data_IF_535260868262
#
_entry.id   IF_535260868262
#
_cell.length_a   1.000
_cell.length_b   1.000
_cell.length_c   1.000
_cell.angle_alpha   90.00
_cell.angle_beta   90.00
_cell.angle_gamma   90.00
#
_symmetry.space_group_name_H-M   'P 1'
#
loop_
_entity.id
_entity.type
_entity.pdbx_description
1 polymer ?
#
# COMPACT_ATOMS: atom_id res chain seq x y z
N UNK A 1 -12.10 -25.47 80.20
CA UNK A 1 -11.80 -24.58 79.80
C UNK A 1 -11.23 -24.38 78.63
N UNK A 2 -10.62 -25.92 78.46
CA UNK A 2 -9.65 -25.89 76.89
C UNK A 2 -10.69 -25.66 75.73
N UNK A 3 -11.80 -25.91 75.66
CA UNK A 3 -12.86 -25.76 74.21
C UNK A 3 -13.10 -24.46 73.73
N UNK A 4 -12.36 -23.20 75.18
CA UNK A 4 -12.98 -21.88 74.73
C UNK A 4 -12.34 -21.21 74.39
N UNK A 5 -11.05 -21.86 74.33
CA UNK A 5 -9.60 -20.93 73.64
C UNK A 5 -9.72 -21.79 72.79
N UNK A 6 -9.73 -22.88 72.14
CA UNK A 6 -10.27 -23.43 70.59
C UNK A 6 -11.23 -22.59 69.39
N UNK A 7 -12.25 -22.73 70.44
CA UNK A 7 -13.39 -21.82 69.55
C UNK A 7 -12.95 -20.48 69.21
N UNK A 8 -12.30 -19.60 70.18
CA UNK A 8 -11.99 -18.29 69.67
C UNK A 8 -10.36 -18.13 68.73
N UNK A 9 -9.83 -19.38 68.88
CA UNK A 9 -8.82 -19.44 68.08
C UNK A 9 -9.30 -19.47 66.53
N UNK A 10 -10.04 -20.27 65.95
CA UNK A 10 -10.67 -20.88 64.77
C UNK A 10 -10.89 -20.29 63.78
N UNK A 11 -11.12 -17.95 64.16
CA UNK A 11 -11.28 -17.42 63.24
C UNK A 11 -9.99 -16.93 63.08
N UNK A 12 -9.17 -16.97 63.62
CA UNK A 12 -7.67 -16.19 62.89
C UNK A 12 -6.91 -17.39 62.14
N UNK A 13 -7.81 -18.58 62.75
CA UNK A 13 -7.15 -19.58 61.87
C UNK A 13 -7.61 -19.45 60.40
N UNK A 14 -8.74 -19.60 60.18
CA UNK A 14 -9.61 -19.29 59.14
C UNK A 14 -8.89 -18.53 58.43
N UNK A 15 -9.02 -17.37 58.77
CA UNK A 15 -8.09 -15.81 58.26
C UNK A 15 -6.44 -16.52 58.13
N UNK A 16 -6.07 -16.81 58.38
CA UNK A 16 -4.70 -17.27 58.13
C UNK A 16 -4.80 -17.99 56.78
N UNK A 17 -5.33 -19.11 57.17
CA UNK A 17 -5.81 -19.93 55.63
C UNK A 17 -5.99 -19.28 54.56
N UNK A 18 -7.43 -18.10 54.63
CA UNK A 18 -7.86 -17.84 53.27
C UNK A 18 -6.49 -16.28 52.82
N UNK A 19 -5.76 -16.15 54.03
CA UNK A 19 -5.00 -15.29 52.92
C UNK A 19 -3.54 -15.90 52.16
N UNK A 20 -3.79 -17.21 53.24
CA UNK A 20 -2.44 -17.84 52.06
C UNK A 20 -2.79 -18.30 50.60
N UNK A 21 -4.14 -18.95 50.90
CA UNK A 21 -5.03 -19.22 49.48
C UNK A 21 -5.29 -18.29 48.58
N UNK A 22 -5.34 -16.99 48.62
CA UNK A 22 -5.32 -16.10 47.92
C UNK A 22 -4.22 -15.47 47.77
N UNK A 23 -3.01 -15.98 48.08
CA UNK A 23 -1.03 -15.69 47.81
C UNK A 23 -1.00 -16.80 47.03
N UNK A 24 -1.78 -18.00 47.43
CA UNK A 24 -1.29 -18.84 46.22
C UNK A 24 -2.05 -18.89 44.79
N UNK A 25 -3.53 -18.58 44.87
CA UNK A 25 -4.28 -18.50 43.92
C UNK A 25 -3.55 -17.29 43.09
N UNK A 26 -3.34 -15.99 43.91
CA UNK A 26 -2.11 -14.98 42.45
C UNK A 26 -0.97 -15.84 42.26
N UNK A 27 -0.52 -16.04 42.87
CA UNK A 27 0.97 -16.41 42.21
C UNK A 27 0.49 -17.97 41.04
N UNK A 28 -0.36 -18.64 41.05
CA UNK A 28 -1.17 -19.67 40.26
C UNK A 28 -1.35 -18.74 38.86
N UNK A 29 -2.23 -17.68 39.20
CA UNK A 29 -2.26 -16.83 38.13
C UNK A 29 -1.15 -15.98 37.34
N UNK A 30 -0.30 -15.63 37.92
CA UNK A 30 1.17 -15.05 37.56
C UNK A 30 1.63 -16.60 36.89
N UNK A 31 1.35 -17.60 36.87
CA UNK A 31 2.01 -18.54 35.93
C UNK A 31 0.86 -18.67 34.62
N UNK A 32 0.42 -18.35 34.58
CA UNK A 32 -0.79 -18.14 33.23
C UNK A 32 -1.70 -19.56 33.35
N UNK A 33 -2.23 -19.62 32.03
CA UNK A 33 -3.10 -20.80 32.36
C UNK A 33 -2.10 -22.40 31.98
N UNK A 34 -2.94 -23.07 32.32
CA UNK A 34 -2.61 -24.42 32.52
C UNK A 34 -2.30 -25.06 30.72
N UNK A 35 -1.34 -25.59 30.48
CA UNK A 35 -1.12 -26.40 29.48
C UNK A 35 -1.10 -27.87 29.68
N UNK A 36 -1.82 -28.70 30.31
CA UNK A 36 -1.69 -30.20 30.61
C UNK A 36 -1.63 -31.28 29.47
N UNK A 37 -2.45 -30.67 28.35
CA UNK A 37 -3.00 -31.77 27.40
C UNK A 37 -2.64 -30.85 26.01
N UNK A 38 -3.29 -31.60 25.11
CA UNK A 38 -2.95 -31.19 23.65
C UNK A 38 -4.38 -30.42 23.71
N UNK A 39 -5.45 -30.40 23.86
CA UNK A 39 -6.86 -29.83 24.39
C UNK A 39 -6.95 -28.14 24.91
N UNK A 40 -6.01 -28.55 26.19
CA UNK A 40 -5.71 -26.94 27.04
C UNK A 40 -5.06 -26.31 26.07
N UNK A 41 -3.87 -26.85 25.33
CA UNK A 41 -2.67 -26.40 24.26
C UNK A 41 -3.45 -25.64 23.40
N UNK A 42 -4.60 -26.63 22.56
CA UNK A 42 -5.20 -25.54 21.38
C UNK A 42 -6.03 -24.77 21.60
N UNK A 43 -6.65 -24.78 22.75
CA UNK A 43 -8.10 -23.67 23.40
C UNK A 43 -7.39 -22.59 23.85
N UNK A 44 -5.84 -22.65 24.19
CA UNK A 44 -5.02 -21.12 24.59
C UNK A 44 -4.54 -20.84 23.24
N UNK A 45 -4.46 -21.51 22.30
CA UNK A 45 -3.84 -21.05 20.69
C UNK A 45 -5.02 -20.67 19.64
N UNK A 46 -6.33 -21.08 20.34
CA UNK A 46 -7.20 -20.72 19.46
C UNK A 46 -7.80 -19.36 19.85
N UNK A 47 -7.60 -18.78 21.20
CA UNK A 47 -8.23 -17.93 21.92
C UNK A 47 -7.16 -16.59 21.26
N UNK A 48 -6.20 -17.04 21.48
CA UNK A 48 -5.20 -16.47 20.83
C UNK A 48 -5.79 -15.89 19.78
N UNK A 49 -5.49 -16.25 18.89
CA UNK A 49 -6.19 -16.52 17.22
C UNK A 49 -7.42 -15.71 16.85
N UNK A 50 -8.49 -16.13 17.90
CA UNK A 50 -9.91 -15.33 18.05
C UNK A 50 -9.48 -13.77 18.28
N UNK A 51 -8.62 -13.62 19.96
CA UNK A 51 -8.36 -12.04 19.91
C UNK A 51 -7.84 -11.13 19.07
N UNK A 52 -6.32 -11.79 18.49
CA UNK A 52 -5.93 -11.57 17.37
C UNK A 52 -6.74 -10.87 16.27
N UNK A 53 -7.63 -11.82 15.33
CA UNK A 53 -8.19 -11.76 14.43
C UNK A 53 -9.41 -10.33 14.50
N UNK A 54 -9.62 -10.40 15.79
CA UNK A 54 -10.74 -9.43 15.79
C UNK A 54 -10.29 -7.84 15.83
N UNK A 55 -9.19 -8.43 16.75
CA UNK A 55 -8.39 -6.47 16.65
C UNK A 55 -7.35 -6.21 15.17
N UNK A 56 -7.61 -7.62 14.38
CA UNK A 56 -7.12 -6.99 13.36
C UNK A 56 -8.17 -6.45 11.93
N UNK A 57 -8.97 -7.26 12.45
CA UNK A 57 -10.39 -7.20 11.53
C UNK A 57 -10.88 -5.95 11.90
N UNK A 58 -10.50 -5.00 13.02
CA UNK A 58 -11.13 -3.97 13.32
C UNK A 58 -10.13 -3.15 12.74
N UNK A 59 -8.62 -2.89 12.93
CA UNK A 59 -7.58 -1.72 12.49
C UNK A 59 -7.73 -2.17 11.05
N UNK A 60 -8.25 -3.27 10.11
CA UNK A 60 -8.21 -3.49 8.85
C UNK A 60 -9.54 -2.82 8.52
N UNK A 61 -10.76 -2.59 9.08
CA UNK A 61 -11.70 -2.27 8.60
C UNK A 61 -12.08 -1.06 9.04
N UNK A 62 -11.35 0.04 10.26
CA UNK A 62 -11.67 1.00 10.44
C UNK A 62 -12.29 1.46 11.74
N UNK A 63 -12.63 0.71 12.57
CA UNK A 63 -13.49 0.34 13.98
C UNK A 63 -12.66 -0.09 14.71
N UNK A 64 -12.04 1.27 14.96
CA UNK A 64 -10.78 2.34 15.95
C UNK A 64 -11.10 2.19 17.38
N UNK A 65 -12.47 2.24 17.38
CA UNK A 65 -12.75 2.44 18.77
C UNK A 65 -12.79 0.74 19.81
N UNK A 66 -12.47 -0.42 19.48
CA UNK A 66 -12.06 -1.71 19.94
C UNK A 66 -10.64 -1.63 20.39
N UNK A 67 -9.73 -0.61 19.72
CA UNK A 67 -8.43 -0.78 19.66
C UNK A 67 -7.86 0.39 20.84
N UNK A 68 -6.65 -0.07 21.55
CA UNK A 68 -6.05 0.62 22.60
C UNK A 68 -5.35 2.40 22.16
N UNK A 69 -4.75 1.55 20.73
CA UNK A 69 -3.15 2.42 20.51
C UNK A 69 -3.50 2.39 19.11
N UNK A 70 -3.25 4.15 18.60
CA UNK A 70 -3.24 4.34 17.15
C UNK A 70 -2.23 3.53 16.15
N UNK A 71 -0.78 3.19 16.97
CA UNK A 71 -0.50 2.04 15.82
C UNK A 71 -1.05 0.97 15.48
N UNK A 72 -2.11 0.77 15.83
CA UNK A 72 -3.11 -0.48 15.56
C UNK A 72 -4.01 0.44 14.35
N UNK A 73 -4.05 1.28 13.41
CA UNK A 73 -5.00 1.95 12.46
C UNK A 73 -4.10 1.74 11.35
N UNK A 74 -4.28 0.49 11.17
CA UNK A 74 -3.55 -0.05 10.17
C UNK A 74 -4.01 0.05 8.92
N UNK A 75 -5.63 0.59 8.53
CA UNK A 75 -6.04 1.25 7.31
C UNK A 75 -5.55 2.52 7.14
N UNK A 76 -5.94 3.37 8.06
CA UNK A 76 -4.86 4.57 8.33
C UNK A 76 -3.67 4.74 7.89
N UNK A 77 -3.16 3.88 8.48
CA UNK A 77 -1.06 4.45 8.76
C UNK A 77 -1.13 3.17 6.81
N UNK A 78 -1.84 2.46 6.64
CA UNK A 78 -1.54 1.90 4.85
C UNK A 78 -1.89 2.88 4.06
N UNK A 79 -3.41 3.59 4.09
CA UNK A 79 -3.59 4.66 3.25
C UNK A 79 -2.59 5.61 3.62
N UNK A 80 -1.97 6.28 4.51
CA UNK A 80 -1.16 7.20 4.04
C UNK A 80 0.42 6.81 3.58
N UNK A 81 0.51 5.47 3.43
CA UNK A 81 1.51 5.54 2.24
C UNK A 81 1.16 5.19 1.00
N UNK A 82 0.27 4.77 0.90
CA UNK A 82 -0.26 5.11 -0.50
C UNK A 82 -0.81 6.18 -1.62
N UNK A 83 -1.11 7.27 -0.10
CA UNK A 83 -1.19 8.30 -0.83
C UNK A 83 0.49 9.32 -0.93
N UNK A 84 1.31 8.78 -0.05
CA UNK A 84 2.84 8.92 -0.18
C UNK A 84 3.49 8.43 -1.72
N UNK A 85 2.72 7.55 -1.91
CA UNK A 85 3.14 6.67 -3.41
C UNK A 85 2.81 7.77 -4.00
N UNK A 86 1.74 7.85 -4.39
CA UNK A 86 0.91 8.58 -5.37
C UNK A 86 1.28 9.85 -5.76
N UNK A 87 1.78 10.82 -4.42
CA UNK A 87 2.85 11.84 -4.58
C UNK A 87 4.05 11.98 -5.33
N UNK A 88 4.62 10.64 -4.50
CA UNK A 88 6.39 10.41 -5.26
C UNK A 88 5.97 9.76 -6.95
N UNK A 89 5.02 9.54 -7.26
CA UNK A 89 4.79 9.15 -8.61
C UNK A 89 4.55 10.71 -9.43
N UNK A 90 3.10 11.37 -8.83
CA UNK A 90 2.72 12.28 -9.43
C UNK A 90 4.46 13.28 -9.74
N UNK A 91 5.16 13.19 -8.59
CA UNK A 91 6.24 14.38 -8.50
C UNK A 91 7.96 13.80 -9.30
N UNK A 92 7.82 12.48 -8.86
CA UNK A 92 9.01 11.49 -9.52
C UNK A 92 8.94 10.58 -10.35
N UNK A 93 7.87 10.59 -11.26
CA UNK A 93 7.16 9.94 -12.26
C UNK A 93 8.07 10.02 -13.76
N UNK A 94 8.08 11.08 -13.75
CA UNK A 94 8.60 11.90 -15.35
C UNK A 94 10.14 12.06 -15.22
N UNK A 95 10.97 11.51 -16.25
CA UNK A 95 12.50 11.76 -16.19
C UNK A 95 12.49 13.33 -16.78
N UNK A 96 11.65 13.85 -17.61
CA UNK A 96 11.49 15.17 -18.53
C UNK A 96 10.43 15.17 -18.47
N UNK A 97 9.87 16.76 -17.76
CA UNK A 97 8.48 17.03 -17.69
C UNK A 97 8.02 17.45 -19.45
N UNK A 98 6.88 17.00 -19.62
CA UNK A 98 5.79 17.20 -20.85
C UNK A 98 5.65 19.16 -21.10
N UNK A 99 5.36 19.37 -22.21
CA UNK A 99 5.23 20.58 -22.29
C UNK A 99 3.43 20.71 -22.34
N UNK A 100 3.62 22.00 -21.48
CA UNK A 100 1.95 22.45 -21.15
C UNK A 100 1.90 23.38 -22.77
N UNK A 101 0.55 23.35 -22.54
CA UNK A 101 0.03 24.55 -23.79
C UNK A 101 0.69 25.80 -23.64
N UNK A 102 0.33 26.00 -22.57
CA UNK A 102 1.02 27.70 -22.00
C UNK A 102 2.12 28.12 -22.66
N UNK A 103 3.47 26.47 -21.89
CA UNK A 103 4.62 26.62 -22.28
C UNK A 103 4.51 26.77 -23.96
N UNK A 104 3.61 26.13 -24.49
CA UNK A 104 4.22 26.30 -26.55
C UNK A 104 3.45 27.39 -26.53
N UNK A 105 2.44 28.00 -26.28
CA UNK A 105 1.81 29.51 -26.67
C UNK A 105 3.27 30.74 -26.28
N UNK A 106 4.11 30.63 -24.57
CA UNK A 106 5.03 31.52 -24.81
C UNK A 106 6.19 31.19 -25.68
N UNK A 107 6.54 29.63 -26.21
CA UNK A 107 7.61 29.69 -26.88
C UNK A 107 7.58 30.36 -28.86
N UNK A 108 6.10 30.35 -28.70
CA UNK A 108 5.36 30.88 -30.16
C UNK A 108 5.55 32.58 -29.89
N UNK A 109 5.27 33.22 -28.71
CA UNK A 109 5.53 34.69 -28.76
C UNK A 109 6.57 35.76 -29.16
N UNK A 110 6.62 36.00 -29.86
CA UNK A 110 7.55 37.01 -30.20
C UNK A 110 8.67 36.68 -31.05
N UNK A 111 8.86 35.11 -31.67
CA UNK A 111 9.41 34.58 -33.03
C UNK A 111 8.70 35.25 -33.90
N UNK A 112 10.06 35.27 -34.91
CA UNK A 112 10.08 35.35 -36.72
C UNK A 112 9.63 34.13 -36.99
N UNK A 113 8.87 33.78 -38.49
CA UNK A 113 8.83 32.80 -38.88
C UNK A 113 9.67 31.99 -38.66
N UNK A 114 10.55 32.47 -39.42
CA UNK A 114 12.02 31.50 -39.31
C UNK A 114 12.79 30.85 -38.24
N UNK A 115 11.91 31.40 -36.88
CA UNK A 115 13.04 31.19 -35.76
C UNK A 115 11.94 29.96 -35.04
N UNK A 116 10.60 29.76 -35.17
CA UNK A 116 9.79 28.78 -34.83
C UNK A 116 10.06 27.26 -34.91
N UNK A 117 11.03 27.05 -35.05
CA UNK A 117 11.54 25.37 -35.33
C UNK A 117 12.72 25.12 -34.21
N UNK A 118 13.84 26.34 -34.38
CA UNK A 118 14.50 26.22 -33.35
C UNK A 118 13.96 26.93 -32.03
N UNK A 119 13.00 27.48 -31.98
CA UNK A 119 12.40 27.67 -30.49
C UNK A 119 12.09 26.72 -29.78
N UNK A 120 11.11 26.04 -30.93
CA UNK A 120 10.21 24.70 -29.96
C UNK A 120 11.39 23.64 -29.65
N UNK A 121 12.44 23.53 -30.39
CA UNK A 121 14.00 22.34 -29.90
C UNK A 121 14.58 23.17 -28.80
N UNK A 122 14.05 24.57 -27.91
CA UNK A 122 14.91 24.89 -27.07
C UNK A 122 13.76 24.06 -25.79
N UNK A 123 12.99 23.76 -25.82
CA UNK A 123 11.96 23.00 -25.03
C UNK A 123 12.85 21.39 -24.54
N UNK A 124 13.37 21.24 -23.36
CA UNK A 124 13.65 20.24 -23.42
C UNK A 124 13.21 18.61 -23.73
N UNK A 125 11.66 18.49 -23.57
CA UNK A 125 11.15 17.68 -24.40
C UNK A 125 11.10 17.32 -25.32
N UNK A 126 10.98 18.23 -26.21
CA UNK A 126 10.81 18.40 -27.99
C UNK A 126 12.26 18.05 -28.47
N UNK A 127 13.61 18.88 -28.20
CA UNK A 127 15.05 18.35 -28.17
C UNK A 127 15.23 16.72 -27.85
N UNK A 128 14.53 16.13 -26.88
CA UNK A 128 14.62 14.86 -26.39
C UNK A 128 13.86 13.72 -27.54
N UNK A 129 12.43 14.17 -28.09
CA UNK A 129 12.02 13.85 -29.04
C UNK A 129 12.54 13.42 -30.11
N UNK A 130 13.20 15.08 -30.51
CA UNK A 130 13.70 15.41 -32.03
C UNK A 130 14.76 14.27 -32.34
N UNK A 131 15.46 14.16 -30.87
CA UNK A 131 17.04 13.64 -30.85
C UNK A 131 16.73 12.22 -30.93
N UNK A 132 15.49 11.42 -30.36
CA UNK A 132 15.13 9.94 -30.01
C UNK A 132 14.54 9.46 -31.58
N UNK A 133 13.91 10.45 -32.34
CA UNK A 133 12.96 10.27 -34.11
C UNK A 133 14.52 9.71 -35.14
N UNK A 134 15.67 10.92 -34.62
CA UNK A 134 17.12 10.52 -35.51
C UNK A 134 17.33 9.49 -35.08
N UNK A 135 17.74 9.13 -33.89
CA UNK A 135 18.21 8.02 -33.27
C UNK A 135 18.04 6.63 -33.23
N UNK A 136 16.95 7.04 -33.74
CA UNK A 136 15.40 5.66 -33.98
C UNK A 136 15.35 5.45 -35.25
N UNK A 137 15.97 6.17 -36.49
CA UNK A 137 15.24 6.02 -37.95
C UNK A 137 15.60 4.89 -38.13
N UNK A 138 14.80 4.15 -39.09
CA UNK A 138 14.37 3.27 -39.53
C UNK A 138 14.30 2.93 -41.26
N UNK A 139 13.26 2.41 -41.79
CA UNK A 139 12.56 2.31 -42.91
C UNK A 139 11.51 3.07 -43.23
N UNK A 140 11.28 4.23 -42.54
CA UNK A 140 9.66 4.78 -42.86
C UNK A 140 10.10 5.72 -43.83
N UNK A 141 9.32 6.24 -44.65
CA UNK A 141 9.30 7.53 -45.11
C UNK A 141 9.77 8.70 -44.72
N UNK A 142 9.88 9.48 -45.27
CA UNK A 142 10.76 11.02 -45.28
C UNK A 142 9.48 11.91 -44.31
N UNK A 143 9.16 11.95 -42.84
CA UNK A 143 8.00 12.83 -42.38
C UNK A 143 6.83 11.58 -41.05
N UNK A 144 7.49 10.64 -41.53
CA UNK A 144 6.90 9.43 -40.62
C UNK A 144 8.21 9.25 -39.70
N UNK A 145 7.50 8.62 -38.37
CA UNK A 145 8.41 8.48 -37.20
C UNK A 145 8.01 6.86 -37.17
N UNK A 146 9.54 6.41 -36.66
CA UNK A 146 9.30 4.57 -36.27
C UNK A 146 8.37 5.04 -35.32
N UNK A 147 7.80 3.57 -34.97
CA UNK A 147 6.59 3.56 -33.34
C UNK A 147 7.49 3.10 -32.66
N UNK A 148 8.89 2.51 -33.08
CA UNK A 148 8.87 2.04 -32.16
C UNK A 148 9.97 3.64 -31.15
N UNK A 149 10.37 4.45 -31.33
CA UNK A 149 10.27 5.82 -30.82
C UNK A 149 9.88 5.86 -29.51
N UNK A 150 8.67 5.62 -29.61
CA UNK A 150 7.36 5.76 -28.26
C UNK A 150 7.85 4.99 -27.19
N UNK A 151 8.03 3.94 -27.49
CA UNK A 151 8.02 2.32 -26.77
C UNK A 151 9.56 2.95 -26.08
N UNK A 152 10.59 3.23 -26.62
CA UNK A 152 11.93 3.73 -26.04
C UNK A 152 11.71 5.07 -25.05
N UNK A 153 11.13 5.81 -25.75
CA UNK A 153 11.10 7.14 -25.03
C UNK A 153 10.16 6.75 -23.80
N UNK A 154 9.41 6.11 -24.19
CA UNK A 154 8.39 5.57 -22.77
C UNK A 154 9.20 5.04 -21.67
N UNK A 155 9.68 4.12 -22.19
CA UNK A 155 10.73 3.01 -20.95
C UNK A 155 11.91 4.07 -20.43
N UNK A 156 12.59 4.91 -21.11
CA UNK A 156 13.14 6.15 -20.49
C UNK A 156 12.94 7.09 -19.84
N UNK A 157 11.23 7.14 -20.12
CA UNK A 157 10.36 8.52 -19.17
C UNK A 157 9.77 7.93 -18.21
N UNK A 158 9.80 7.11 -18.26
CA UNK A 158 9.05 5.92 -16.83
C UNK A 158 10.20 5.30 -15.86
N UNK A 159 11.51 5.29 -16.11
CA UNK A 159 12.65 4.32 -16.05
C UNK A 159 12.06 4.58 -13.87
N UNK A 160 12.08 5.52 -13.58
CA UNK A 160 11.92 5.57 -11.79
C UNK A 160 10.73 5.01 -11.68
N UNK A 161 9.56 4.76 -12.41
CA UNK A 161 8.67 3.82 -11.34
C UNK A 161 8.69 2.95 -10.81
N UNK A 162 9.84 1.78 -11.12
CA UNK A 162 9.99 0.34 -10.30
C UNK A 162 10.14 0.49 -9.26
N UNK A 163 11.64 1.52 -8.92
CA UNK A 163 12.51 2.30 -8.07
C UNK A 163 11.23 3.05 -7.26
N UNK A 164 10.15 3.70 -7.44
CA UNK A 164 9.22 4.34 -6.25
C UNK A 164 8.52 3.34 -5.42
N UNK A 165 7.68 2.13 -6.71
CA UNK A 165 6.65 1.62 -6.47
C UNK A 165 7.32 0.17 -5.33
N UNK A 166 9.19 -0.02 -5.53
CA UNK A 166 9.27 -0.72 -4.58
C UNK A 166 9.17 -0.27 -3.55
N UNK A 167 9.65 1.30 -3.27
CA UNK A 167 9.93 1.86 -2.16
C UNK A 167 8.68 1.70 -1.24
N UNK A 168 7.62 2.30 -1.95
CA UNK A 168 6.63 1.98 -1.50
C UNK A 168 5.85 0.92 -0.61
N UNK A 169 6.06 -0.17 -1.59
CA UNK A 169 5.52 -1.70 -1.15
C UNK A 169 6.44 -1.56 0.14
N UNK A 170 8.05 -1.61 -0.08
CA UNK A 170 9.23 -2.03 1.47
C UNK A 170 8.15 -0.72 2.78
N UNK A 171 7.76 0.18 2.32
CA UNK A 171 6.95 1.04 3.13
C UNK A 171 5.53 0.35 4.03
N UNK A 172 5.17 0.03 2.84
CA UNK A 172 3.68 -1.03 3.21
C UNK A 172 3.88 -1.89 4.14
N UNK A 173 5.04 -3.28 3.53
CA UNK A 173 5.23 -4.09 4.09
C UNK A 173 5.83 -3.57 5.63
N UNK A 174 6.99 -2.85 5.68
CA UNK A 174 6.98 -2.65 7.46
C UNK A 174 5.76 -1.58 8.52
N UNK A 175 5.12 -1.09 7.85
CA UNK A 175 3.78 -0.59 8.24
C UNK A 175 3.15 -1.91 8.84
N UNK A 176 2.96 -2.74 7.75
CA UNK A 176 2.50 -4.43 8.57
C UNK A 176 3.04 -4.85 9.45
N UNK A 177 4.47 -4.96 9.33
CA UNK A 177 5.22 -5.67 10.06
C UNK A 177 5.17 -4.98 11.95
N UNK A 178 5.18 -3.46 11.91
CA UNK A 178 5.07 -2.76 13.07
C UNK A 178 3.75 -3.08 13.67
N UNK A 179 2.28 -3.17 12.82
CA UNK A 179 0.85 -3.45 13.55
C UNK A 179 1.06 -4.58 13.87
N UNK A 180 1.45 -5.98 13.00
CA UNK A 180 1.75 -6.96 13.56
C UNK A 180 2.38 -7.23 14.76
N UNK A 181 3.37 -6.74 14.84
CA UNK A 181 3.75 -6.82 16.08
C UNK A 181 3.05 -6.13 17.65
N UNK A 182 2.53 -5.33 17.56
CA UNK A 182 1.47 -4.86 18.59
C UNK A 182 0.17 -5.68 18.82
N UNK A 183 -0.29 -6.06 17.50
CA UNK A 183 -1.31 -7.04 17.96
C UNK A 183 -1.16 -8.79 18.05
N UNK A 184 -0.01 -9.01 18.02
CA UNK A 184 0.89 -10.06 18.85
C UNK A 184 0.93 -10.14 20.23
N UNK A 185 1.44 -8.22 20.39
CA UNK A 185 1.63 -7.97 21.85
C UNK A 185 0.10 -8.02 22.62
N UNK A 186 -0.17 -7.56 22.12
CA UNK A 186 -2.00 -7.44 22.96
C UNK A 186 -3.25 -8.66 22.91
N UNK A 187 -2.49 -9.51 22.09
CA UNK A 187 -3.03 -10.57 21.40
C UNK A 187 -2.93 -12.08 22.72
N UNK A 188 -1.43 -11.97 22.86
CA UNK A 188 -0.70 -12.75 23.52
C UNK A 188 0.08 -12.09 24.61
N UNK A 189 -0.25 -11.67 26.08
CA UNK A 189 0.57 -11.14 26.88
C UNK A 189 1.44 -12.25 27.52
N UNK A 190 1.92 -13.97 27.28
CA UNK A 190 2.06 -14.51 27.26
C UNK A 190 4.06 -14.84 26.71
N UNK A 191 4.71 -13.81 26.98
CA UNK A 191 5.90 -13.99 26.58
C UNK A 191 6.51 -14.85 26.11
N UNK A 192 6.39 -16.00 26.44
CA UNK A 192 6.97 -17.35 26.18
C UNK A 192 6.41 -17.30 24.61
N UNK A 193 5.06 -17.56 24.58
CA UNK A 193 4.33 -18.23 23.36
C UNK A 193 4.28 -17.50 22.11
N UNK A 194 4.81 -15.91 22.30
CA UNK A 194 4.61 -14.80 21.74
C UNK A 194 5.40 -15.22 20.44
N UNK A 195 6.78 -15.23 20.72
CA UNK A 195 8.03 -15.58 19.95
C UNK A 195 7.99 -16.75 19.39
N UNK A 196 7.19 -17.75 19.50
CA UNK A 196 6.86 -19.05 19.23
C UNK A 196 5.80 -19.03 17.79
N UNK A 197 4.92 -18.62 18.50
CA UNK A 197 3.63 -17.89 17.20
C UNK A 197 4.02 -17.11 16.07
N UNK A 198 5.09 -16.20 16.60
CA UNK A 198 5.22 -15.70 15.49
C UNK A 198 6.57 -16.16 14.60
N UNK A 199 7.46 -16.59 15.19
CA UNK A 199 8.01 -17.85 14.40
C UNK A 199 7.47 -18.88 13.55
N UNK A 200 6.29 -19.31 13.73
CA UNK A 200 5.62 -20.52 12.84
C UNK A 200 4.64 -19.80 12.11
N UNK A 201 4.11 -18.19 12.54
CA UNK A 201 3.52 -17.41 11.30
C UNK A 201 4.83 -17.21 10.27
N UNK A 202 5.80 -17.14 10.10
CA UNK A 202 7.11 -15.93 9.60
C UNK A 202 6.92 -16.40 8.06
N UNK A 203 7.12 -17.72 7.37
CA UNK A 203 7.41 -18.66 6.55
C UNK A 203 6.02 -18.20 5.95
N UNK A 204 4.81 -18.28 6.36
CA UNK A 204 3.32 -17.83 5.44
C UNK A 204 3.13 -15.89 5.15
N UNK A 205 3.54 -15.26 5.82
CA UNK A 205 4.03 -13.56 5.81
C UNK A 205 4.71 -13.47 4.72
N UNK A 206 6.09 -14.25 4.99
CA UNK A 206 6.98 -14.23 3.92
C UNK A 206 6.54 -14.76 2.44
N UNK A 207 5.55 -15.58 2.29
CA UNK A 207 4.94 -15.56 1.07
C UNK A 207 4.00 -15.03 0.29
N UNK A 208 3.50 -14.24 1.25
CA UNK A 208 2.56 -12.99 1.14
C UNK A 208 3.05 -11.99 0.43
N UNK A 209 4.21 -11.70 1.02
CA UNK A 209 5.26 -10.62 0.79
C UNK A 209 5.70 -11.26 -0.48
N UNK A 210 6.47 -12.11 -0.91
CA UNK A 210 6.86 -12.56 -2.10
C UNK A 210 5.77 -12.51 -3.46
N UNK A 211 4.37 -12.81 -2.73
CA UNK A 211 3.22 -13.06 -4.41
C UNK A 211 3.07 -11.36 -4.14
N UNK A 212 2.92 -10.33 -3.31
CA UNK A 212 2.94 -8.96 -3.51
C UNK A 212 3.96 -8.44 -4.54
N UNK A 213 5.55 -9.04 -4.43
CA UNK A 213 6.17 -8.29 -5.06
C UNK A 213 6.75 -9.10 -6.66
N UNK A 214 6.01 -10.29 -6.55
CA UNK A 214 5.98 -11.06 -8.07
C UNK A 214 4.64 -10.24 -8.74
N UNK A 215 3.88 -10.17 -8.07
CA UNK A 215 2.55 -8.92 -8.80
C UNK A 215 2.94 -7.67 -9.06
N UNK A 216 3.71 -6.75 -8.02
CA UNK A 216 4.47 -5.37 -8.67
C UNK A 216 5.34 -5.90 -9.73
N UNK A 217 6.55 -6.82 -10.04
CA UNK A 217 6.73 -6.69 -10.85
C UNK A 217 6.08 -7.47 -12.21
N UNK A 218 4.89 -7.77 -12.34
CA UNK A 218 3.73 -8.23 -13.37
C UNK A 218 3.55 -6.97 -13.99
N UNK A 219 2.97 -6.07 -13.28
CA UNK A 219 2.74 -4.54 -13.10
C UNK A 219 3.51 -3.88 -13.90
N UNK A 220 4.70 -3.83 -13.50
CA UNK A 220 6.00 -3.26 -14.02
C UNK A 220 6.18 -3.32 -15.35
N UNK A 221 6.52 -4.73 -15.76
CA UNK A 221 6.44 -5.78 -16.98
C UNK A 221 5.24 -4.65 -18.10
N UNK A 222 4.01 -5.01 -17.56
CA UNK A 222 2.70 -5.08 -18.12
C UNK A 222 2.76 -3.29 -18.49
N UNK A 223 2.92 -2.23 -17.67
CA UNK A 223 3.29 -0.75 -17.98
C UNK A 223 4.20 -0.37 -18.32
N UNK A 224 5.60 -1.13 -18.28
CA UNK A 224 6.83 -0.06 -18.90
C UNK A 224 7.59 -0.77 -19.92
N UNK A 225 7.28 -1.73 -19.84
CA UNK A 225 8.09 -3.03 -21.32
C UNK A 225 6.97 -3.51 -22.27
N UNK A 226 5.81 -3.65 -22.34
CA UNK A 226 4.58 -3.93 -22.67
C UNK A 226 4.25 -2.88 -24.15
N UNK A 227 3.83 -2.90 -25.49
CA UNK A 227 3.49 -1.94 -26.28
C UNK A 227 2.13 -1.51 -25.59
N UNK A 228 2.55 0.17 -25.98
CA UNK A 228 1.57 1.37 -25.13
C UNK A 228 0.25 0.99 -26.06
N UNK A 229 -0.65 0.35 -24.59
CA UNK A 229 -1.92 0.37 -25.24
C UNK A 229 -3.08 0.16 -24.23
N UNK A 230 -4.07 1.24 -24.67
CA UNK A 230 -5.12 1.78 -24.01
C UNK A 230 -6.56 1.70 -24.57
N UNK A 231 -7.47 1.14 -24.25
CA UNK A 231 -8.80 1.39 -24.87
C UNK A 231 -9.83 2.86 -24.17
N UNK A 232 -8.85 3.35 -22.78
CA UNK A 232 -9.20 4.88 -22.37
C UNK A 232 -9.81 6.12 -23.39
N UNK A 233 -10.81 6.34 -23.37
CA UNK A 233 -11.12 7.51 -24.33
C UNK A 233 -10.57 8.73 -23.74
N UNK A 234 -10.12 9.01 -22.36
CA UNK A 234 -9.32 10.21 -21.80
C UNK A 234 -8.32 10.04 -23.33
N UNK A 235 -7.10 9.14 -23.21
CA UNK A 235 -6.26 9.41 -24.40
C UNK A 235 -6.51 10.40 -25.38
N UNK A 236 -7.56 10.30 -26.06
CA UNK A 236 -7.78 10.56 -27.02
C UNK A 236 -8.22 11.78 -27.17
N UNK A 237 -9.03 11.75 -26.22
CA UNK A 237 -9.83 13.38 -25.70
C UNK A 237 -8.32 14.67 -25.89
N UNK A 238 -7.18 14.06 -24.80
CA UNK A 238 -6.39 14.76 -24.07
C UNK A 238 -5.35 15.06 -25.66
N UNK A 239 -4.87 13.99 -26.19
CA UNK A 239 -4.00 14.21 -27.57
C UNK A 239 -5.01 15.27 -28.22
N UNK A 240 -6.16 15.14 -28.49
CA UNK A 240 -6.98 16.56 -29.73
C UNK A 240 -6.72 17.53 -28.69
N UNK A 241 -7.19 17.91 -27.24
CA UNK A 241 -7.17 18.95 -26.54
C UNK A 241 -5.61 19.47 -26.97
N UNK A 242 -4.66 18.43 -26.81
CA UNK A 242 -2.81 19.23 -27.12
C UNK A 242 -2.79 19.74 -28.41
N UNK A 243 -3.93 19.10 -29.53
CA UNK A 243 -3.83 19.55 -30.44
C UNK A 243 -4.68 21.11 -31.00
N UNK A 244 -5.95 20.97 -30.23
CA UNK A 244 -6.98 22.10 -30.87
C UNK A 244 -6.02 23.18 -30.26
N UNK A 245 -5.39 23.44 -28.84
CA UNK A 245 -4.60 24.35 -28.09
C UNK A 245 -3.63 24.82 -29.43
N UNK A 246 -2.94 23.94 -29.57
CA UNK A 246 -1.53 24.25 -30.59
C UNK A 246 -2.15 25.10 -31.85
N UNK A 247 -3.36 24.84 -32.31
CA UNK A 247 -3.83 25.35 -33.56
C UNK A 247 -4.47 26.34 -33.17
N UNK A 248 -5.09 26.66 -32.05
CA UNK A 248 -5.89 28.15 -31.42
C UNK A 248 -4.45 29.15 -31.09
N UNK A 249 -3.40 28.53 -30.51
CA UNK A 249 -2.48 29.30 -30.24
C UNK A 249 -2.02 29.76 -31.65
N UNK A 250 -1.31 29.30 -32.65
CA UNK A 250 -1.00 29.53 -33.84
C UNK A 250 -2.01 30.38 -34.94
N UNK A 251 -3.68 30.30 -34.60
CA UNK A 251 -4.43 31.17 -34.93
C UNK A 251 -4.43 32.95 -34.50
N UNK A 252 -4.18 32.82 -33.02
CA UNK A 252 -4.20 34.06 -32.26
C UNK A 252 -2.80 34.77 -32.98
N UNK A 253 -1.92 34.03 -33.32
CA UNK A 253 -0.54 34.63 -33.79
C UNK A 253 -0.73 34.83 -35.13
N UNK A 254 -1.24 34.46 -36.44
CA UNK A 254 -1.54 34.94 -37.76
C UNK A 254 -2.43 35.81 -37.55
N UNK A 255 -3.14 36.45 -36.56
CA UNK A 255 -4.05 37.34 -36.35
C UNK A 255 -2.69 38.20 -36.28
N UNK A 256 -1.88 38.36 -34.55
CA UNK A 256 -1.07 39.09 -34.55
C UNK A 256 -0.21 40.15 -35.52
N UNK A 257 0.30 38.65 -36.30
CA UNK A 257 1.22 39.27 -37.41
C UNK A 257 0.96 40.05 -38.77
N UNK A 258 -0.25 39.86 -39.15
CA UNK A 258 -1.59 40.40 -39.98
C UNK A 258 -2.68 40.79 -39.17
N UNK A 259 -2.30 42.58 -39.24
CA UNK A 259 -3.61 43.25 -38.91
C UNK A 259 -4.75 43.47 -39.13
N UNK A 260 -4.76 43.26 -40.84
CA UNK A 260 -5.93 43.02 -41.37
C UNK A 260 -6.88 41.77 -40.46
N UNK A 261 -6.45 40.89 -40.13
CA UNK A 261 -7.26 39.99 -39.01
C UNK A 261 -8.05 39.91 -38.01
N UNK A 262 -7.10 41.20 -37.43
CA UNK A 262 -7.69 41.94 -35.72
C UNK A 262 -8.66 42.72 -36.47
N UNK A 263 -10.00 41.98 -36.02
CA UNK A 263 -10.92 42.42 -35.96
C UNK A 263 -11.43 43.92 -35.37
N UNK A 264 -12.67 44.60 -35.06
CA UNK A 264 -13.31 45.77 -35.88
C UNK A 264 -12.41 46.83 -35.02
N UNK A 265 -11.38 47.70 -35.05
CA UNK A 265 -11.44 49.07 -35.17
C UNK A 265 -12.26 48.85 -36.51
N UNK A 266 -13.33 48.58 -36.82
CA UNK A 266 -14.19 49.30 -38.45
C UNK A 266 -14.96 50.24 -37.92
N UNK A 267 -14.33 51.39 -38.47
CA UNK A 267 -15.24 52.60 -38.76
C UNK A 267 -16.53 52.24 -39.59
N UNK A 268 -17.51 52.82 -39.40
CA UNK A 268 -19.06 52.26 -40.10
C UNK A 268 -18.99 52.21 -41.53
N UNK A 269 -18.23 51.38 -42.52
CA UNK A 269 -18.51 51.08 -43.74
C UNK A 269 -17.09 50.52 -44.51
N UNK A 270 -15.95 49.91 -43.39
CA UNK A 270 -14.85 48.85 -43.80
C UNK A 270 -14.72 47.95 -43.44
N UNK A 271 -14.50 46.75 -44.22
CA UNK A 271 -14.18 45.42 -44.64
C UNK A 271 -14.59 44.42 -43.02
N UNK A 272 -15.25 43.51 -43.29
CA UNK A 272 -15.44 42.18 -43.41
C UNK A 272 -13.82 41.53 -42.10
N UNK A 273 -13.77 41.32 -41.26
CA UNK A 273 -12.57 40.50 -40.57
C UNK A 273 -12.37 38.97 -41.40
N UNK A 274 -11.28 39.19 -42.25
CA UNK A 274 -11.29 38.00 -43.23
C UNK A 274 -11.03 37.14 -41.89
N UNK A 275 -11.21 35.61 -42.15
CA UNK A 275 -11.24 34.40 -40.93
C UNK A 275 -9.41 33.92 -41.16
N UNK A 276 -9.38 33.52 -40.47
CA UNK A 276 -7.74 32.87 -40.16
C UNK A 276 -8.77 31.14 -41.16
N UNK A 277 -8.09 30.80 -42.13
CA UNK A 277 -8.48 29.76 -42.93
C UNK A 277 -8.01 28.65 -42.65
N UNK A 278 -8.38 27.45 -41.98
CA UNK A 278 -7.39 26.11 -42.36
C UNK A 278 -6.01 25.90 -43.34
N UNK A 279 -6.30 26.70 -44.32
CA UNK A 279 -5.22 26.81 -45.58
C UNK A 279 -3.89 27.44 -44.79
N UNK A 280 -3.87 28.35 -44.54
CA UNK A 280 -3.18 29.63 -43.51
C UNK A 280 -2.49 28.89 -42.48
N UNK A 281 -3.37 28.16 -41.61
CA UNK A 281 -2.84 26.76 -40.67
C UNK A 281 -2.00 26.21 -41.02
N UNK A 282 -2.47 25.98 -42.01
CA UNK A 282 -1.51 24.42 -42.76
C UNK A 282 -0.49 24.84 -43.34
N UNK A 283 -0.48 26.17 -43.73
CA UNK A 283 0.81 26.95 -44.77
C UNK A 283 1.76 27.51 -43.86
N UNK A 284 1.33 27.63 -42.58
CA UNK A 284 2.47 28.15 -41.47
C UNK A 284 3.54 26.80 -41.29
N UNK A 285 4.64 27.73 -40.69
CA UNK A 285 6.00 27.17 -41.10
C UNK A 285 5.88 25.74 -39.82
N UNK A 286 5.59 25.74 -38.74
CA UNK A 286 5.23 24.52 -38.11
C UNK A 286 4.53 23.21 -38.89
N UNK A 287 3.46 23.59 -39.64
CA UNK A 287 3.12 22.46 -40.44
C UNK A 287 3.68 22.10 -41.98
N UNK A 288 4.52 22.94 -42.29
CA UNK A 288 5.69 22.86 -43.33
C UNK A 288 6.90 21.87 -43.05
N UNK A 289 6.97 22.03 -41.87
CA UNK A 289 8.03 20.94 -41.41
C UNK A 289 7.64 19.57 -40.93
N UNK A 290 7.80 18.70 -41.91
CA UNK A 290 7.13 17.38 -41.41
C UNK A 290 8.00 16.70 -40.01
N UNK A 291 8.92 16.72 -40.03
CA UNK A 291 9.75 15.95 -38.89
C UNK A 291 9.31 16.98 -37.35
N UNK A 292 8.81 18.42 -37.86
CA UNK A 292 8.29 18.90 -36.22
C UNK A 292 6.91 18.20 -35.77
N UNK A 293 6.42 18.02 -36.92
CA UNK A 293 4.51 16.86 -37.38
C UNK A 293 4.84 16.08 -36.13
N UNK A 294 6.47 15.21 -36.41
CA UNK A 294 6.67 13.76 -36.16
C UNK A 294 6.47 13.95 -34.15
N UNK A 295 7.11 15.40 -34.60
CA UNK A 295 8.06 15.54 -32.89
C UNK A 295 6.33 15.95 -31.66
N UNK A 296 5.99 16.98 -32.49
CA UNK A 296 4.17 16.96 -31.65
C UNK A 296 3.74 16.46 -31.77
N UNK A 297 3.05 15.17 -32.48
CA UNK A 297 1.96 13.96 -32.55
C UNK A 297 2.73 12.56 -31.59
N UNK A 298 4.11 12.85 -31.58
CA UNK A 298 4.81 12.02 -30.50
C UNK A 298 4.62 12.27 -28.86
N UNK A 299 4.87 14.00 -28.92
CA UNK A 299 4.73 14.38 -27.97
C UNK A 299 3.45 14.74 -27.17
N UNK A 300 2.07 14.61 -28.09
CA UNK A 300 0.97 14.97 -27.43
C UNK A 300 0.46 13.25 -27.42
N UNK A 301 0.88 12.17 -28.28
CA UNK A 301 0.85 10.68 -27.72
C UNK A 301 0.70 10.18 -26.70
N UNK A 302 2.91 10.83 -26.35
CA UNK A 302 2.88 10.20 -24.86
C UNK A 302 2.33 10.78 -23.64
N UNK A 303 1.82 12.15 -23.72
CA UNK A 303 1.82 13.19 -22.68
C UNK A 303 0.43 12.70 -22.20
N UNK A 304 -0.58 12.46 -23.49
CA UNK A 304 -2.21 12.30 -23.09
C UNK A 304 -2.04 10.67 -22.73
N UNK A 305 -0.79 9.29 -22.90
CA UNK A 305 -0.72 8.27 -22.13
C UNK A 305 -0.78 8.09 -21.14
N UNK A 306 0.76 8.79 -20.68
CA UNK A 306 0.85 9.39 -19.23
C UNK A 306 0.31 9.13 -18.43
N UNK A 307 -0.79 10.48 -18.53
CA UNK A 307 -2.08 10.71 -17.80
C UNK A 307 -2.56 9.41 -17.32
N UNK A 308 -2.88 8.72 -17.97
CA UNK A 308 -3.86 7.13 -18.21
C UNK A 308 -2.77 5.92 -17.53
N UNK A 309 -2.05 6.11 -18.29
CA UNK A 309 -1.07 4.93 -17.76
C UNK A 309 -0.88 4.97 -15.85
N UNK A 310 -0.32 6.41 -15.48
CA UNK A 310 0.29 6.71 -14.24
C UNK A 310 -0.67 6.53 -13.49
N UNK A 311 -2.30 6.92 -13.76
CA UNK A 311 -3.44 6.51 -12.38
C UNK A 311 -3.83 5.23 -12.40
N UNK A 312 -3.45 4.82 -13.81
CA UNK A 312 -3.93 2.62 -13.97
C UNK A 312 -2.95 2.09 -13.13
N UNK A 313 -1.56 2.75 -12.98
CA UNK A 313 -0.54 2.13 -12.20
C UNK A 313 -0.82 2.18 -10.81
N UNK A 314 -0.92 2.88 -10.26
CA UNK A 314 -1.15 3.69 -9.21
C UNK A 314 -2.62 2.81 -8.42
N UNK A 315 -3.57 2.49 -8.64
CA UNK A 315 -4.74 1.95 -8.92
C UNK A 315 -4.65 0.50 -8.89
N UNK A 316 -3.61 -0.16 -9.84
CA UNK A 316 -3.33 -1.33 -9.75
C UNK A 316 -2.48 -1.77 -8.53
N UNK A 317 -1.43 -0.86 -8.05
CA UNK A 317 -0.29 -0.97 -6.76
C UNK A 317 -1.31 -1.43 -6.15
N UNK A 318 -2.05 -0.01 -5.42
CA UNK A 318 -3.04 -0.18 -4.73
C UNK A 318 -4.02 -1.61 -4.45
N UNK A 319 -4.71 -1.87 -5.44
CA UNK A 319 -6.06 -3.24 -5.75
C UNK A 319 -4.46 -4.24 -5.40
N UNK A 320 -3.77 -4.51 -6.74
CA UNK A 320 -3.60 -6.01 -6.68
C UNK A 320 -2.47 -6.26 -6.13
N UNK A 321 -1.79 -5.31 -5.64
CA UNK A 321 -0.22 -5.69 -4.73
C UNK A 321 -0.62 -5.40 -3.36
N UNK A 322 -1.52 -4.45 -3.22
CA UNK A 322 -1.64 -4.38 -1.85
C UNK A 322 -2.92 -5.14 -0.91
N UNK A 323 -3.76 -4.51 -1.51
CA UNK A 323 -5.41 -4.92 -0.90
C UNK A 323 -5.27 -6.86 -1.17
N UNK A 324 -4.95 -7.09 -2.34
CA UNK A 324 -5.33 -8.28 -2.76
C UNK A 324 -4.17 -9.56 -1.88
N UNK A 325 -3.00 -9.35 -2.21
CA UNK A 325 -1.75 -9.66 -1.18
C UNK A 325 -1.53 -9.62 -0.28
N UNK A 326 -1.27 -8.47 0.80
CA UNK A 326 -1.15 -8.15 1.84
C UNK A 326 -2.28 -7.72 2.92
N UNK A 327 -3.15 -7.36 2.49
CA UNK A 327 -4.56 -6.74 3.32
C UNK A 327 -5.79 -8.40 3.38
N UNK A 328 -5.52 -9.25 2.17
CA UNK A 328 -6.22 -9.95 1.74
C UNK A 328 -6.43 -11.07 2.36
N UNK A 329 -7.36 -12.37 2.53
CA UNK A 329 -7.64 -13.25 3.28
C UNK A 329 -6.18 -14.09 3.60
N UNK A 330 -5.13 -14.18 2.56
CA UNK A 330 -4.40 -14.65 2.87
C UNK A 330 -2.80 -13.97 3.68
N UNK A 331 -3.08 -12.70 3.74
CA UNK A 331 -2.31 -11.81 4.19
C UNK A 331 -1.85 -11.69 5.68
N UNK A 332 -0.54 -10.74 5.99
CA UNK A 332 -0.53 -11.21 7.27
C UNK A 332 -1.24 -10.99 8.72
N UNK A 333 -2.29 -9.82 8.18
CA UNK A 333 -3.04 -9.09 9.21
C UNK A 333 -4.44 -10.33 9.44
N UNK A 334 -4.58 -11.05 8.37
CA UNK A 334 -5.76 -12.31 8.79
C UNK A 334 -5.43 -13.19 8.60
N UNK A 335 -4.21 -13.67 8.35
CA UNK A 335 -3.73 -15.35 8.20
C UNK A 335 -4.11 -15.55 9.56
N UNK A 336 -3.94 -15.21 10.45
CA UNK A 336 -3.79 -15.76 12.42
C UNK A 336 -5.15 -15.61 12.51
N UNK A 337 -5.96 -17.07 12.25
CA UNK A 337 -7.48 -16.95 13.20
C UNK A 337 -7.83 -18.45 13.19
N UNK A 338 -8.70 -18.33 13.99
CA UNK A 338 -9.22 -19.32 14.73
C UNK A 338 -9.14 -20.69 13.78
N UNK A 339 -9.74 -20.27 12.52
CA UNK A 339 -9.64 -21.56 11.33
C UNK A 339 -8.35 -21.99 11.09
N UNK A 340 -7.67 -21.20 10.63
CA UNK A 340 -6.22 -21.74 10.43
C UNK A 340 -5.58 -22.31 11.56
N UNK A 341 -5.92 -21.44 12.56
CA UNK A 341 -5.27 -22.65 13.69
C UNK A 341 -6.07 -24.08 13.57
N UNK A 342 -7.36 -24.41 13.90
CA UNK A 342 -8.05 -25.32 13.25
C UNK A 342 -7.20 -26.52 12.17
N UNK A 343 -7.10 -25.55 11.19
CA UNK A 343 -6.57 -26.46 10.17
C UNK A 343 -5.28 -27.14 10.19
N UNK A 344 -4.18 -26.22 11.08
CA UNK A 344 -3.09 -26.69 11.12
C UNK A 344 -2.55 -27.52 12.30
N UNK A 345 -3.40 -27.55 13.50
CA UNK A 345 -2.69 -27.40 14.57
C UNK A 345 -4.07 -28.14 15.48
N UNK A 346 -5.10 -28.61 14.40
CA UNK A 346 -6.39 -29.47 15.14
C UNK A 346 -5.92 -31.21 14.54
N UNK A 347 -6.12 -31.57 15.78
CA UNK A 347 -6.19 -33.55 15.77
C UNK A 347 -4.77 -34.28 15.81
N UNK A 348 -4.79 -35.77 16.36
CA UNK A 348 -3.52 -36.61 16.44
C UNK A 348 -2.71 -36.26 15.61
N UNK A 349 -2.55 -35.52 14.10
CA UNK A 349 -1.18 -35.35 13.34
C UNK A 349 -0.54 -34.51 13.80
N UNK A 350 -1.55 -33.76 14.29
CA UNK A 350 -0.25 -32.45 14.63
C UNK A 350 -0.32 -32.14 15.92
N UNK A 351 -0.58 -32.72 16.58
CA UNK A 351 -0.39 -33.08 18.34
C UNK A 351 1.23 -32.89 18.23
N UNK A 352 2.08 -32.96 17.80
CA UNK A 352 3.51 -32.82 17.89
C UNK A 352 3.98 -31.65 17.69
N UNK A 353 3.74 -30.85 16.51
CA UNK A 353 3.36 -29.22 16.15
C UNK A 353 2.80 -28.44 17.10
N UNK A 354 1.66 -28.88 17.35
CA UNK A 354 0.96 -27.70 18.94
C UNK A 354 1.85 -28.02 20.03
N UNK A 355 2.41 -29.09 20.89
CA UNK A 355 3.07 -29.24 22.00
C UNK A 355 4.26 -28.04 21.43
N UNK A 356 5.02 -28.46 20.65
CA UNK A 356 6.74 -27.70 19.83
C UNK A 356 5.90 -26.15 20.29
N UNK A 357 4.88 -25.62 19.89
CA UNK A 357 4.79 -24.08 19.80
C UNK A 357 4.34 -23.60 21.30
N UNK A 358 2.97 -24.48 21.73
CA UNK A 358 2.55 -24.32 23.14
C UNK A 358 2.77 -25.04 24.59
N UNK A 359 3.66 -25.61 24.18
CA UNK A 359 3.95 -26.57 25.74
C UNK A 359 4.36 -25.30 26.53
N UNK A 360 4.26 -26.24 28.16
CA UNK A 360 4.19 -25.44 29.34
C UNK A 360 6.21 -25.45 29.34
N UNK A 361 6.58 -24.62 29.73
CA UNK A 361 7.88 -24.67 30.44
C UNK A 361 7.80 -25.64 31.53
N UNK A 362 9.01 -26.78 31.64
CA UNK A 362 8.83 -27.57 32.74
C UNK A 362 8.83 -27.09 34.16
N UNK A 363 9.69 -25.77 34.40
CA UNK A 363 9.67 -25.61 35.60
C UNK A 363 8.58 -24.65 35.81
N UNK A 364 8.06 -23.83 34.97
CA UNK A 364 6.46 -23.82 35.01
C UNK A 364 5.84 -24.59 35.42
N UNK A 365 5.55 -25.79 34.94
CA UNK A 365 4.34 -26.79 35.11
C UNK A 365 5.35 -27.38 36.56
N UNK A 366 5.98 -27.63 36.97
CA UNK A 366 6.76 -27.94 38.16
C UNK A 366 6.10 -26.99 39.61
N UNK A 367 6.29 -25.56 39.29
CA UNK A 367 5.65 -24.62 40.30
C UNK A 367 4.09 -24.57 40.49
N UNK A 368 3.42 -24.74 39.25
CA UNK A 368 2.14 -25.18 39.40
C UNK A 368 1.63 -26.12 40.23
N UNK A 369 2.28 -27.29 39.70
CA UNK A 369 2.10 -28.40 40.18
C UNK A 369 2.11 -28.47 41.93
N UNK A 370 3.27 -27.47 42.63
CA UNK A 370 3.86 -27.23 43.60
C UNK A 370 2.65 -26.55 44.77
N UNK A 371 1.96 -25.65 43.93
CA UNK A 371 1.20 -24.27 44.18
C UNK A 371 -0.17 -24.96 43.96
N UNK A 372 -0.80 -25.83 43.34
CA UNK A 372 -2.10 -26.70 43.25
C UNK A 372 -1.75 -27.83 44.42
N UNK A 373 -0.96 -28.57 44.89
CA UNK A 373 -1.06 -29.41 46.17
C UNK A 373 -1.47 -28.24 47.11
N UNK A 374 -0.22 -27.36 47.24
CA UNK A 374 -0.42 -26.33 48.29
C UNK A 374 -1.82 -25.70 48.80
N UNK A 375 -2.28 -25.40 47.62
CA UNK A 375 -3.85 -24.98 47.41
C UNK A 375 -4.72 -26.47 47.94
N UNK A 376 -4.98 -27.28 47.34
CA UNK A 376 -5.38 -28.55 48.11
C UNK A 376 -5.20 -28.24 49.30
N UNK A 377 -4.11 -28.62 49.68
CA UNK A 377 -3.67 -28.91 51.12
C UNK A 377 -4.55 -27.85 52.29
N UNK A 378 -4.94 -26.45 51.76
CA UNK A 378 -5.21 -25.47 52.15
C UNK A 378 -6.51 -25.38 52.47
N UNK A 379 -6.74 -25.71 51.17
CA UNK A 379 -8.76 -25.99 51.02
C UNK A 379 -8.51 -27.34 52.11
N UNK A 380 -8.04 -28.45 51.92
CA UNK A 380 -8.50 -29.44 52.81
C UNK A 380 -8.57 -29.51 54.65
N UNK A 381 -7.50 -28.34 54.86
CA UNK A 381 -7.47 -27.89 56.02
C UNK A 381 -8.41 -26.93 56.32
N UNK A 382 -8.87 -26.41 55.75
CA UNK A 382 -10.09 -25.34 55.74
C UNK A 382 -11.36 -25.88 55.92
N UNK A 383 -11.71 -27.02 55.17
CA UNK A 383 -12.98 -27.47 55.52
C UNK A 383 -12.66 -28.34 56.82
N UNK A 384 -11.24 -28.79 57.39
CA UNK A 384 -11.57 -29.75 58.61
C UNK A 384 -11.77 -28.75 59.89
N UNK A 385 -11.35 -27.52 59.71
CA UNK A 385 -11.34 -26.81 60.96
C UNK A 385 -12.48 -25.91 60.53
N UNK A 386 -13.69 -25.98 59.30
CA UNK A 386 -14.95 -25.51 59.31
C UNK A 386 -15.57 -26.79 60.43
N UNK A 387 -15.45 -27.83 60.27
CA UNK A 387 -16.44 -28.98 60.13
C UNK A 387 -16.15 -28.81 61.67
N UNK A 388 -14.71 -28.86 62.50
CA UNK A 388 -14.38 -28.73 63.82
C UNK A 388 -15.11 -27.68 64.82
N UNK A 389 -16.13 -26.63 64.06
CA UNK A 389 -16.56 -25.20 64.44
C UNK A 389 -17.87 -25.70 64.77
N UNK A 390 -18.43 -27.23 63.95
CA UNK A 390 -19.82 -27.62 64.11
C UNK A 390 -20.44 -28.48 65.32
N UNK A 391 -18.78 -28.92 65.26
CA UNK A 391 -19.03 -29.96 66.69
C UNK A 391 -18.82 -28.84 68.33
#
# INVERSE_FOLDING_TARGET
MRNRHVKQSIPKILGAIQVKLDECNQELDGLGEPRADNQAQFTLVNRVAARYSAMAEGALNGHYEILSDEKLFARKLIRDNLEAFQEAMATGGLKVPFSTSDMDSELLVGAAEDQYAERFMLSPIYAWISSAIRDYRGKEDIGEVNPEVKDQLWKKQTASWQGIASQALDNVEKTIESVNAVLFQEACPDKRLRPRLQIWLQDEFRKASAHARVELQHLIENELHAHLFTLHPLKKAKQNEFHSKRVASLTERIRKLNPAFNGPQAQPGETKVKPVTSEMIISSHIYKTPALVGVFNTHDSLAAYYDVALYRFIDNFALQVVERHLLGPSGPLRLFNPQYVAEKLYGPKNAKALSNLADEDPEIAQDRAKLEAQRASLEDGKIRVQNFKVL
#
